data_IF_460054623339
#
_entry.id   IF_460054623339
#
_cell.length_a   1.000
_cell.length_b   1.000
_cell.length_c   1.000
_cell.angle_alpha   90.00
_cell.angle_beta   90.00
_cell.angle_gamma   90.00
#
_symmetry.space_group_name_H-M   'P 1'
#
loop_
_entity.id
_entity.type
_entity.pdbx_description
1 polymer ?
#
# COMPACT_ATOMS: atom_id res chain seq x y z
N UNK A 1 1.47 -11.31 -5.48
CA UNK A 1 2.72 -9.83 -6.32
C UNK A 1 2.12 -8.74 -4.96
N UNK A 2 3.27 -9.21 -4.27
CA UNK A 2 3.15 -7.97 -3.11
C UNK A 2 4.01 -6.69 -3.19
N UNK A 3 3.23 -5.97 -2.73
CA UNK A 3 3.66 -4.32 -2.82
C UNK A 3 4.34 -3.85 -1.93
N UNK A 4 5.51 -3.82 -1.85
CA UNK A 4 6.11 -3.38 -0.67
C UNK A 4 6.34 -1.50 -0.76
N UNK A 5 5.58 -1.25 0.72
CA UNK A 5 5.56 0.02 0.84
C UNK A 5 6.72 0.37 1.78
N UNK A 6 7.13 1.31 1.71
CA UNK A 6 8.06 2.29 2.36
C UNK A 6 6.97 3.26 3.17
N UNK A 7 7.40 3.30 4.92
CA UNK A 7 6.71 3.90 5.78
C UNK A 7 4.88 4.43 5.48
N UNK A 8 4.90 5.07 6.15
CA UNK A 8 2.79 5.70 5.93
C UNK A 8 3.15 6.22 4.50
N UNK A 9 1.57 6.06 4.02
CA UNK A 9 1.59 6.45 2.60
C UNK A 9 0.28 5.95 1.61
N UNK A 10 0.49 6.58 0.39
CA UNK A 10 -0.37 6.07 -0.93
C UNK A 10 0.17 4.63 -0.68
N UNK A 11 -1.07 3.63 -0.72
CA UNK A 11 -0.99 1.84 -0.94
C UNK A 11 -1.92 1.99 -2.18
N UNK A 12 -1.34 1.04 -3.35
CA UNK A 12 -1.59 0.36 -4.18
C UNK A 12 -2.16 -0.80 -3.98
N UNK A 13 -3.80 -0.71 -3.93
CA UNK A 13 -4.68 -1.97 -4.06
C UNK A 13 -5.05 -2.39 -5.14
N UNK A 14 -4.75 -2.21 -6.17
CA UNK A 14 -4.88 -2.76 -7.78
C UNK A 14 -3.75 -2.34 -8.61
N UNK A 15 -3.22 -2.99 -9.57
CA UNK A 15 -3.08 -2.71 -10.69
C UNK A 15 -4.44 -2.84 -12.06
N UNK A 16 -5.06 -2.11 -12.02
CA UNK A 16 -6.10 -2.28 -13.37
C UNK A 16 -5.24 -1.84 -14.65
N UNK A 17 -5.14 -2.93 -15.28
CA UNK A 17 -4.10 -2.94 -16.83
C UNK A 17 -4.89 -2.57 -18.13
N UNK A 18 -6.17 -2.55 -17.71
CA UNK A 18 -7.08 -2.00 -18.94
C UNK A 18 -7.83 -1.00 -18.75
N UNK A 19 -7.44 -0.45 -17.61
CA UNK A 19 -8.69 1.16 -17.54
C UNK A 19 -9.56 0.88 -17.10
N UNK A 20 -10.50 -0.33 -16.88
CA UNK A 20 -12.05 -0.61 -16.67
C UNK A 20 -12.82 0.00 -15.85
N UNK A 21 -12.13 0.19 -14.03
CA UNK A 21 -12.79 0.45 -13.46
C UNK A 21 -13.07 2.68 -13.48
N UNK A 22 -11.86 2.69 -14.39
CA UNK A 22 -11.93 4.78 -14.32
C UNK A 22 -13.06 4.65 -15.50
N UNK A 23 -12.89 3.29 -16.42
CA UNK A 23 -14.22 3.70 -17.85
C UNK A 23 -15.61 3.63 -17.15
N UNK A 24 -15.91 2.67 -16.48
CA UNK A 24 -17.28 2.04 -15.29
C UNK A 24 -17.92 3.63 -14.99
N UNK A 25 -16.46 4.01 -13.88
CA UNK A 25 -17.45 5.49 -12.99
C UNK A 25 -17.23 6.63 -14.27
N UNK A 26 -16.67 6.54 -15.29
CA UNK A 26 -16.77 7.77 -16.11
C UNK A 26 -17.92 7.54 -16.50
N UNK A 27 -18.29 6.42 -17.37
CA UNK A 27 -19.97 6.28 -18.14
C UNK A 27 -21.21 5.73 -16.89
N UNK A 28 -20.60 5.70 -15.75
CA UNK A 28 -21.80 5.55 -14.67
C UNK A 28 -22.14 7.08 -13.79
N UNK A 29 -21.29 7.92 -13.36
CA UNK A 29 -21.33 8.87 -13.12
C UNK A 29 -20.38 10.18 -13.42
N UNK A 30 -20.17 9.95 -14.43
CA UNK A 30 -18.97 10.70 -15.21
C UNK A 30 -18.31 11.91 -14.38
N UNK A 31 -17.91 13.09 -14.71
CA UNK A 31 -17.31 14.25 -13.85
C UNK A 31 -18.22 14.70 -12.66
N UNK A 32 -19.25 14.60 -12.63
CA UNK A 32 -19.92 15.14 -11.08
C UNK A 32 -19.79 13.69 -9.77
N UNK A 33 -19.64 12.58 -9.89
CA UNK A 33 -19.34 11.92 -8.87
C UNK A 33 -21.42 11.24 -8.58
N UNK A 34 -21.35 10.59 -7.47
CA UNK A 34 -22.61 10.63 -6.91
C UNK A 34 -22.55 10.58 -5.23
N UNK A 35 -23.95 10.50 -4.52
CA UNK A 35 -24.11 10.22 -3.40
C UNK A 35 -25.14 9.00 -3.37
N UNK A 36 -25.58 8.84 -4.63
CA UNK A 36 -26.89 7.99 -4.38
C UNK A 36 -26.31 6.77 -4.25
N UNK A 37 -26.90 5.91 -2.74
CA UNK A 37 -26.30 4.51 -2.53
C UNK A 37 -26.82 3.46 -3.56
N UNK A 38 -27.83 3.16 -3.60
CA UNK A 38 -28.10 1.86 -5.16
C UNK A 38 -27.14 2.10 -6.39
N UNK A 39 -26.84 3.55 -6.64
CA UNK A 39 -25.84 3.76 -7.86
C UNK A 39 -24.57 3.28 -7.47
N UNK A 40 -24.34 3.67 -6.52
CA UNK A 40 -22.95 3.15 -5.58
C UNK A 40 -22.84 1.86 -5.52
N UNK A 41 -23.55 1.04 -4.57
CA UNK A 41 -23.52 -0.19 -4.86
C UNK A 41 -23.57 -1.10 -6.05
N UNK A 42 -24.03 -0.75 -7.04
CA UNK A 42 -24.21 -1.48 -8.47
C UNK A 42 -23.00 -0.95 -9.08
N UNK A 43 -22.36 0.10 -8.88
CA UNK A 43 -20.74 0.27 -9.31
C UNK A 43 -19.67 -0.82 -8.34
N UNK A 44 -19.82 -0.83 -7.60
CA UNK A 44 -19.28 -1.28 -6.16
C UNK A 44 -19.14 -2.95 -6.55
N UNK A 45 -20.56 -3.72 -7.09
CA UNK A 45 -20.71 -5.00 -7.32
C UNK A 45 -20.69 -5.05 -9.07
N UNK A 46 -19.75 -4.02 -9.37
CA UNK A 46 -19.71 -4.25 -11.03
C UNK A 46 -18.23 -5.15 -11.01
N UNK A 47 -17.97 -6.33 -11.83
CA UNK A 47 -17.10 -7.32 -12.08
C UNK A 47 -15.57 -7.13 -11.71
N UNK A 48 -15.12 -5.35 -12.55
CA UNK A 48 -14.27 -4.85 -12.40
C UNK A 48 -14.22 -4.44 -11.03
N UNK A 49 -14.58 -4.19 -10.06
CA UNK A 49 -14.53 -3.88 -8.58
C UNK A 49 -14.10 -5.43 -7.90
N UNK A 50 -15.16 -5.93 -8.17
CA UNK A 50 -14.94 -7.29 -7.51
C UNK A 50 -14.42 -7.93 -8.09
N UNK A 51 -13.72 -8.47 -9.21
CA UNK A 51 -11.99 -8.87 -9.53
C UNK A 51 -11.25 -8.93 -8.30
N UNK A 52 -10.83 -7.73 -7.64
CA UNK A 52 -9.83 -7.25 -7.06
C UNK A 52 -10.49 -7.81 -5.30
N UNK A 53 -11.89 -8.13 -5.07
CA UNK A 53 -12.15 -8.95 -3.91
C UNK A 53 -11.43 -9.69 -3.27
N UNK A 54 -10.34 -10.54 -3.92
CA UNK A 54 -9.89 -11.50 -3.75
C UNK A 54 -8.45 -11.33 -3.24
N UNK A 55 -7.82 -10.27 -3.95
CA UNK A 55 -6.24 -9.88 -3.48
C UNK A 55 -6.41 -9.10 -2.12
N UNK A 56 -5.74 -9.89 -1.19
CA UNK A 56 -5.25 -9.16 -0.12
C UNK A 56 -3.72 -8.22 0.12
N UNK A 57 -3.91 -7.30 -0.11
CA UNK A 57 -2.84 -6.21 -0.03
C UNK A 57 -2.26 -6.86 1.15
N UNK A 58 -1.30 -6.66 1.81
CA UNK A 58 -0.75 -6.95 3.34
C UNK A 58 0.74 -6.46 3.41
N UNK A 59 0.80 -4.62 3.00
CA UNK A 59 1.89 -4.06 3.77
C UNK A 59 2.27 -4.15 4.83
N UNK A 60 3.37 -4.15 4.70
CA UNK A 60 4.41 -4.35 5.71
C UNK A 60 5.29 -2.72 6.05
N UNK A 61 4.20 -1.64 7.30
CA UNK A 61 4.83 -0.63 7.83
C UNK A 61 6.00 -0.89 8.25
N UNK A 62 6.98 0.55 8.13
CA UNK A 62 7.98 0.38 8.76
C UNK A 62 8.50 1.64 9.40
N UNK A 63 8.86 1.58 10.63
CA UNK A 63 9.37 2.67 11.10
C UNK A 63 11.00 2.68 11.46
N UNK A 64 12.13 3.03 10.96
CA UNK A 64 13.19 3.25 10.95
C UNK A 64 13.42 3.41 12.45
N UNK A 65 13.35 4.91 12.92
CA UNK A 65 13.63 5.87 13.62
C UNK A 65 13.19 4.78 15.32
N UNK A 66 11.87 4.04 15.03
CA UNK A 66 11.45 3.89 16.21
C UNK A 66 11.66 1.79 16.19
N UNK A 67 12.27 1.58 15.16
CA UNK A 67 12.70 0.49 14.98
C UNK A 67 11.40 -0.72 15.12
N UNK A 68 10.19 -0.24 14.43
CA UNK A 68 8.97 -0.67 14.80
C UNK A 68 8.14 -0.93 13.55
N UNK A 69 7.53 -2.63 13.75
CA UNK A 69 7.06 -2.69 12.69
C UNK A 69 5.39 -2.70 12.61
N UNK A 70 4.86 -3.01 11.86
CA UNK A 70 3.43 -3.35 11.54
C UNK A 70 3.18 -3.60 10.23
N UNK A 71 2.20 -5.01 10.46
CA UNK A 71 1.47 -5.41 9.39
C UNK A 71 -0.08 -5.28 9.40
N UNK A 72 -0.21 -4.12 8.33
CA UNK A 72 -1.93 -4.32 8.08
C UNK A 72 -2.21 -5.32 6.94
N UNK A 73 -3.70 -4.77 7.21
CA UNK A 73 -4.64 -5.73 6.10
C UNK A 73 -5.32 -4.66 5.72
N UNK A 74 -5.84 -4.11 4.33
CA UNK A 74 -6.79 -3.19 4.11
C UNK A 74 -8.19 -4.00 4.42
N UNK A 75 -9.23 -3.71 4.61
CA UNK A 75 -10.60 -4.70 4.96
C UNK A 75 -11.46 -3.83 3.90
N UNK A 76 -11.07 -4.32 2.78
CA UNK A 76 -12.33 -4.15 1.53
C UNK A 76 -13.90 -4.32 1.47
N UNK A 77 -13.97 -5.22 2.14
CA UNK A 77 -15.51 -5.44 2.57
C UNK A 77 -15.95 -4.15 3.06
N UNK A 78 -15.38 -4.11 4.74
CA UNK A 78 -16.03 -2.71 5.06
C UNK A 78 -15.47 -1.41 4.25
N UNK A 79 -15.03 -1.38 3.58
CA UNK A 79 -14.79 -0.08 2.67
C UNK A 79 -15.37 -0.02 1.89
N UNK A 80 -16.25 -1.04 1.10
CA UNK A 80 -17.11 -0.84 0.49
C UNK A 80 -18.29 -0.79 0.87
N UNK A 81 -18.61 -1.56 1.87
CA UNK A 81 -19.77 -1.25 2.80
C UNK A 81 -20.11 0.18 3.09
N UNK A 82 -19.03 0.95 3.67
CA UNK A 82 -19.11 2.34 4.10
C UNK A 82 -18.94 3.34 3.54
N UNK A 83 -19.05 3.26 1.51
CA UNK A 83 -18.78 4.18 1.11
C UNK A 83 -20.60 4.76 0.82
N UNK A 84 -20.02 6.18 0.98
CA UNK A 84 -21.68 6.80 0.83
C UNK A 84 -21.71 8.16 0.04
N UNK A 85 -20.46 7.95 -0.74
CA UNK A 85 -20.37 9.16 -1.24
C UNK A 85 -18.78 8.89 -2.57
N UNK A 86 -18.94 9.10 -3.67
CA UNK A 86 -17.88 9.33 -4.86
C UNK A 86 -17.64 10.80 -5.55
N UNK A 87 -16.33 11.11 -5.52
CA UNK A 87 -16.17 12.59 -5.91
C UNK A 87 -15.25 12.03 -7.04
N UNK A 88 -15.07 13.12 -8.04
CA UNK A 88 -14.74 13.25 -8.91
C UNK A 88 -13.62 14.53 -8.92
N UNK A 89 -12.49 14.53 -9.13
CA UNK A 89 -11.23 15.15 -8.83
C UNK A 89 -10.76 15.61 -10.38
N UNK A 90 -10.89 16.65 -11.12
CA UNK A 90 -10.33 16.55 -11.97
C UNK A 90 -8.81 17.20 -12.25
N UNK A 91 -7.49 16.88 -13.32
CA UNK A 91 -6.39 16.94 -13.34
C UNK A 91 -5.84 18.43 -13.04
N UNK A 92 -5.07 18.80 -11.78
CA UNK A 92 -4.74 20.08 -11.31
C UNK A 92 -3.19 20.11 -12.00
N UNK A 93 -3.02 21.89 -12.16
CA UNK A 93 -1.47 21.68 -12.50
C UNK A 93 -0.61 22.33 -11.08
N UNK A 94 0.25 21.29 -10.90
CA UNK A 94 1.28 22.03 -9.52
C UNK A 94 2.73 22.03 -10.29
N UNK A 95 2.35 23.56 -10.77
CA UNK A 95 3.97 23.55 -11.22
C UNK A 95 4.05 23.08 -13.00
N UNK A 96 5.15 22.78 -12.96
CA UNK A 96 5.18 21.61 -14.74
C UNK A 96 4.61 20.57 -14.55
N UNK A 97 3.80 20.13 -13.66
CA UNK A 97 3.33 18.91 -14.09
C UNK A 97 2.12 18.89 -13.72
N UNK A 98 1.16 17.94 -14.77
CA UNK A 98 -0.20 17.94 -13.92
C UNK A 98 -0.51 16.17 -13.64
N UNK A 99 -1.51 16.44 -12.49
CA UNK A 99 -1.67 15.20 -11.71
C UNK A 99 -3.20 14.56 -12.33
N UNK A 100 -3.18 13.06 -12.21
CA UNK A 100 -4.27 12.53 -13.17
C UNK A 100 -6.00 12.98 -12.30
N UNK A 101 -6.66 12.47 -13.38
CA UNK A 101 -7.63 12.66 -13.00
C UNK A 101 -8.68 11.60 -11.93
N UNK A 102 -9.28 11.63 -10.55
CA UNK A 102 -9.03 10.77 -9.70
C UNK A 102 -10.42 11.26 -9.19
N UNK A 103 -11.29 9.17 -8.81
CA UNK A 103 -12.57 9.54 -8.14
C UNK A 103 -12.18 9.30 -6.58
N UNK A 104 -12.56 9.46 -5.86
CA UNK A 104 -12.12 9.37 -4.53
C UNK A 104 -13.62 9.31 -3.84
N UNK A 105 -13.72 7.99 -2.99
CA UNK A 105 -15.06 7.64 -2.76
C UNK A 105 -14.57 7.83 -0.81
N UNK A 106 -15.53 8.04 -0.13
CA UNK A 106 -15.97 8.30 1.36
C UNK A 106 -17.27 7.84 2.10
N UNK A 107 -16.86 7.79 3.04
CA UNK A 107 -17.64 7.50 4.16
C UNK A 107 -18.83 8.39 4.09
N UNK A 108 -19.94 8.33 5.37
CA UNK A 108 -21.43 9.41 5.54
C UNK A 108 -20.65 10.52 6.34
N UNK A 109 -19.60 10.69 6.95
CA UNK A 109 -19.01 11.68 7.65
C UNK A 109 -17.87 12.51 6.85
N UNK A 110 -18.02 12.23 5.37
CA UNK A 110 -16.93 12.52 4.37
C UNK A 110 -15.36 12.12 4.50
N UNK A 111 -15.06 11.00 5.35
CA UNK A 111 -14.08 10.46 5.38
C UNK A 111 -13.73 9.62 4.41
N UNK A 112 -12.15 10.00 3.58
CA UNK A 112 -11.40 9.20 2.71
C UNK A 112 -11.53 7.67 3.07
N UNK A 113 -11.48 6.93 1.69
CA UNK A 113 -11.96 5.92 2.50
C UNK A 113 -10.82 4.97 0.73
N UNK A 114 -10.53 5.56 -0.04
CA UNK A 114 -9.90 4.82 -1.07
C UNK A 114 -9.95 5.94 -2.18
N UNK A 115 -9.58 5.69 -3.45
CA UNK A 115 -9.57 6.54 -4.43
C UNK A 115 -9.19 5.52 -5.87
N UNK A 116 -9.69 5.91 -7.14
CA UNK A 116 -9.40 5.56 -8.03
C UNK A 116 -8.51 6.53 -8.91
N UNK A 117 -7.46 5.99 -9.47
CA UNK A 117 -6.05 6.85 -10.59
C UNK A 117 -6.17 6.08 -11.65
N UNK A 118 -6.27 7.28 -12.80
CA UNK A 118 -6.58 7.08 -14.34
C UNK A 118 -5.39 7.55 -15.13
N UNK A 119 -3.87 7.18 -14.72
CA UNK A 119 -2.52 7.59 -15.61
C UNK A 119 -2.92 7.84 -17.14
N UNK A 120 -3.95 7.46 -17.99
CA UNK A 120 -3.61 7.18 -19.21
C UNK A 120 -3.13 5.94 -19.72
N UNK A 121 -3.25 5.80 -20.94
CA UNK A 121 -2.91 3.99 -21.75
C UNK A 121 -1.36 4.42 -21.58
N UNK A 122 -0.86 5.59 -21.76
CA UNK A 122 0.35 5.29 -21.94
C UNK A 122 1.50 5.68 -20.79
N UNK A 123 0.65 5.56 -19.48
CA UNK A 123 1.10 6.07 -18.18
C UNK A 123 2.04 4.54 -17.89
N UNK A 124 2.87 4.28 -16.88
CA UNK A 124 3.35 3.54 -16.06
C UNK A 124 2.19 2.68 -15.25
N UNK A 125 2.06 1.74 -14.88
CA UNK A 125 1.01 0.70 -14.21
C UNK A 125 0.87 1.12 -12.64
N UNK A 126 2.32 1.60 -12.38
CA UNK A 126 1.72 2.37 -10.68
C UNK A 126 1.10 4.00 -10.52
N UNK A 127 0.69 4.19 -11.76
CA UNK A 127 -0.26 5.28 -11.92
C UNK A 127 -2.31 5.05 -12.40
N UNK A 128 -2.19 3.51 -12.11
CA UNK A 128 -3.50 3.16 -12.52
C UNK A 128 -4.14 2.48 -11.94
N UNK A 129 -5.55 2.18 -11.55
CA UNK A 129 -6.25 1.68 -10.63
C UNK A 129 -6.48 2.06 -9.37
N UNK A 130 -6.56 0.91 -8.16
CA UNK A 130 -6.65 1.31 -6.61
C UNK A 130 -6.13 1.54 -5.84
N UNK A 131 -6.26 2.53 -5.47
CA UNK A 131 -5.16 3.20 -4.03
C UNK A 131 -5.97 3.81 -2.93
N UNK A 132 -5.40 3.53 -1.49
CA UNK A 132 -6.02 3.91 -0.36
C UNK A 132 -4.50 5.09 -0.06
N UNK A 133 -4.96 5.37 1.37
CA UNK A 133 -3.61 5.84 2.02
C UNK A 133 -3.75 4.96 3.27
N UNK A 134 -2.64 4.44 3.38
CA UNK A 134 -2.97 4.00 5.23
C UNK A 134 -2.84 5.05 6.30
N UNK A 135 -2.41 6.19 6.65
CA UNK A 135 -3.05 7.04 7.51
C UNK A 135 -4.72 7.73 7.28
N UNK A 136 -4.56 8.45 6.57
CA UNK A 136 -6.01 8.84 5.75
C UNK A 136 -7.05 7.85 6.15
N UNK A 137 -7.05 6.68 5.50
CA UNK A 137 -8.02 5.30 6.21
C UNK A 137 -7.54 4.68 6.92
N UNK A 138 -6.86 5.08 7.84
CA UNK A 138 -6.70 4.15 9.00
C UNK A 138 -7.94 2.66 9.27
N UNK A 139 -8.73 3.51 9.95
CA UNK A 139 -10.16 2.85 10.23
C UNK A 139 -10.83 2.12 9.63
N UNK A 140 -9.77 1.89 8.16
CA UNK A 140 -10.25 0.60 7.20
C UNK A 140 -9.36 -0.36 7.05
N UNK A 141 -7.69 -0.23 7.99
CA UNK A 141 -7.22 -1.63 8.39
C UNK A 141 -7.21 -2.54 9.17
N UNK A 142 -6.95 -3.35 9.35
CA UNK A 142 -6.91 -4.48 10.61
C UNK A 142 -5.59 -4.61 10.63
N UNK A 143 -5.02 -4.44 11.70
CA UNK A 143 -3.52 -4.75 12.51
C UNK A 143 -3.36 -6.26 12.42
N UNK A 144 -2.58 -6.83 11.51
CA UNK A 144 -2.27 -8.17 11.98
C UNK A 144 -1.42 -8.57 13.22
N UNK A 145 -0.19 -7.97 12.89
CA UNK A 145 0.83 -7.70 13.31
C UNK A 145 2.26 -6.73 13.84
N UNK A 146 2.04 -6.68 15.36
CA UNK A 146 2.90 -5.22 15.86
C UNK A 146 4.16 -5.49 16.47
N UNK A 147 5.36 -4.74 16.38
CA UNK A 147 6.13 -5.39 17.31
C UNK A 147 7.80 -4.71 16.76
N UNK A 148 8.40 -4.45 17.79
CA UNK A 148 9.90 -3.87 17.61
C UNK A 148 11.03 -5.37 16.98
N UNK A 149 11.88 -4.04 16.72
CA UNK A 149 13.05 -5.42 16.06
C UNK A 149 14.54 -4.50 16.70
N UNK A 150 14.88 -5.14 17.69
CA UNK A 150 15.96 -4.01 18.30
C UNK A 150 17.48 -4.79 17.15
N UNK A 151 17.82 -4.70 15.84
CA UNK A 151 18.85 -5.05 15.47
C UNK A 151 19.94 -5.33 16.35
N UNK A 152 20.63 -6.30 16.38
CA UNK A 152 21.40 -6.35 17.03
C UNK A 152 22.74 -5.55 16.20
N UNK A 153 22.71 -4.19 16.46
CA UNK A 153 24.40 -3.68 15.80
C UNK A 153 25.39 -4.42 16.31
N UNK A 154 25.85 -5.03 17.25
CA UNK A 154 26.59 -5.37 18.11
C UNK A 154 27.11 -6.74 17.23
N UNK A 155 26.10 -7.85 16.73
CA UNK A 155 26.43 -8.42 15.87
C UNK A 155 26.65 -8.67 14.37
N UNK A 156 25.39 -7.59 13.94
CA UNK A 156 25.66 -6.98 12.76
C UNK A 156 26.95 -6.32 12.11
N UNK A 157 28.15 -5.89 13.13
CA UNK A 157 28.93 -5.20 12.90
C UNK A 157 30.09 -6.08 13.39
N UNK A 158 29.89 -6.80 13.80
CA UNK A 158 31.00 -8.37 14.21
C UNK A 158 30.93 -9.23 12.69
N UNK A 159 29.90 -9.27 11.93
CA UNK A 159 29.90 -10.36 11.14
C UNK A 159 30.41 -8.98 9.86
N UNK A 160 29.99 -7.99 9.83
CA UNK A 160 30.72 -7.07 8.60
C UNK A 160 32.08 -6.98 9.24
N UNK A 161 32.48 -7.08 10.43
CA UNK A 161 34.15 -6.87 10.88
C UNK A 161 34.89 -8.50 10.30
N UNK A 162 33.95 -9.25 10.72
CA UNK A 162 34.34 -10.88 10.18
C UNK A 162 34.49 -10.65 8.37
N UNK A 163 33.67 -10.12 7.72
CA UNK A 163 33.62 -10.22 6.34
C UNK A 163 34.50 -9.39 5.46
N UNK A 164 34.94 -8.25 6.33
CA UNK A 164 36.24 -7.53 5.74
C UNK A 164 37.52 -8.09 6.39
N UNK A 165 37.82 -8.46 7.07
CA UNK A 165 38.79 -9.24 7.84
C UNK A 165 39.82 -9.90 6.85
N UNK A 166 41.09 -9.78 6.71
CA UNK A 166 42.07 -10.75 6.00
C UNK A 166 41.87 -12.01 6.29
N UNK A 167 42.51 -12.66 5.68
CA UNK A 167 42.37 -14.22 5.37
C UNK A 167 42.90 -15.08 7.18
N UNK A 168 43.80 -14.53 7.53
CA UNK A 168 44.76 -15.16 8.60
C UNK A 168 43.68 -14.73 10.11
N UNK A 169 42.73 -13.64 10.15
CA UNK A 169 41.93 -12.84 11.03
C UNK A 169 40.92 -13.82 10.71
N UNK A 170 40.19 -14.23 9.70
CA UNK A 170 38.99 -14.82 9.96
C UNK A 170 39.66 -16.78 10.36
N UNK A 171 40.68 -16.78 9.92
CA UNK A 171 40.93 -18.46 10.24
C UNK A 171 41.07 -18.06 11.93
N UNK A 172 41.52 -17.01 12.58
CA UNK A 172 41.77 -17.35 13.79
C UNK A 172 40.20 -17.25 14.25
N UNK A 173 39.15 -16.17 13.95
CA UNK A 173 37.84 -16.22 14.18
C UNK A 173 37.29 -18.15 14.37
N UNK A 174 37.18 -18.36 13.30
CA UNK A 174 36.57 -19.65 12.91
C UNK A 174 36.94 -20.42 14.25
N UNK A 175 38.45 -20.51 14.81
CA UNK A 175 38.93 -21.91 15.52
C UNK A 175 38.13 -20.82 17.15
N UNK A 176 37.91 -19.72 16.97
CA UNK A 176 38.00 -19.44 18.26
C UNK A 176 35.99 -19.88 18.28
N UNK A 177 34.95 -19.60 17.33
CA UNK A 177 34.00 -19.95 17.56
C UNK A 177 33.93 -21.16 17.64
N UNK A 178 34.44 -22.05 16.92
CA UNK A 178 34.31 -23.81 16.93
C UNK A 178 34.33 -24.02 18.31
N UNK A 179 35.85 -23.46 18.76
CA UNK A 179 36.34 -24.37 20.42
C UNK A 179 34.87 -24.06 21.37
N UNK A 180 34.46 -22.79 20.69
CA UNK A 180 33.02 -22.59 22.09
C UNK A 180 32.09 -23.11 22.21
N UNK A 181 31.45 -24.25 20.83
CA UNK A 181 30.66 -25.18 20.41
C UNK A 181 31.04 -26.12 21.23
N UNK A 182 32.34 -27.08 21.27
CA UNK A 182 32.54 -27.89 22.32
C UNK A 182 32.70 -27.72 23.87
N UNK A 183 32.09 -26.66 24.06
CA UNK A 183 31.90 -26.91 25.56
C UNK A 183 30.61 -26.54 26.14
#
# INVERSE_FOLDING_TARGET
MSIKTHGFGPLQLSTNKDGSIFAILQKEISKRGTNDISKIKDILDNKCFTDFSFINVLPLIYNEKEMRFKVIIFDLQKAYSSVKRIKFFPPRKIGRKRTFPIYKFFDDKNSYIFEVRYGGAKANALQRGMWTHTENAESFFKELLVGGYKINEPLITLIAKILVSRKDIHEKILKYFFNLSNR
#
